data_IF_282852690010
#
_entry.id   IF_282852690010
#
_cell.length_a   1.000
_cell.length_b   1.000
_cell.length_c   1.000
_cell.angle_alpha   90.00
_cell.angle_beta   90.00
_cell.angle_gamma   90.00
#
_symmetry.space_group_name_H-M   'P 1'
#
loop_
_entity.id
_entity.type
_entity.pdbx_description
1 polymer ?
#
# COMPACT_ATOMS: atom_id res chain seq x y z
N UNK A 1 7.57 -3.25 21.47
CA UNK A 1 5.89 -2.83 21.12
C UNK A 1 5.67 -2.22 19.88
N UNK A 2 5.19 -2.32 18.80
CA UNK A 2 5.00 -1.33 18.11
C UNK A 2 3.43 -0.94 18.48
N UNK A 3 3.24 0.51 18.24
CA UNK A 3 1.94 1.16 18.66
C UNK A 3 0.85 0.86 17.34
N UNK A 4 -0.70 1.27 17.71
CA UNK A 4 -1.36 1.18 16.46
C UNK A 4 -0.70 2.41 15.09
N UNK A 5 -0.21 3.49 15.75
CA UNK A 5 -0.07 4.66 14.85
C UNK A 5 1.36 4.33 13.94
N UNK A 6 1.97 3.13 14.01
CA UNK A 6 3.01 3.02 13.48
C UNK A 6 2.68 2.46 12.49
N UNK A 7 1.56 1.43 13.43
CA UNK A 7 1.54 -0.06 12.38
C UNK A 7 0.38 0.33 11.18
N UNK A 8 -0.77 1.23 11.27
CA UNK A 8 -1.25 1.79 10.36
C UNK A 8 -0.64 2.88 9.40
N UNK A 9 0.26 3.41 9.65
CA UNK A 9 1.33 4.04 8.75
C UNK A 9 1.79 3.43 7.71
N UNK A 10 2.62 2.11 8.36
CA UNK A 10 3.74 0.65 8.05
C UNK A 10 2.47 0.18 6.64
N UNK A 11 0.89 0.25 7.46
CA UNK A 11 -0.25 -0.03 6.44
C UNK A 11 -0.24 0.08 5.01
N UNK A 12 -0.45 1.66 5.37
CA UNK A 12 -0.46 2.78 4.41
C UNK A 12 0.72 3.07 3.08
N UNK A 13 1.99 2.92 4.20
CA UNK A 13 3.16 2.45 3.08
C UNK A 13 3.73 1.36 2.44
N UNK A 14 2.65 0.37 2.86
CA UNK A 14 2.69 -0.98 2.42
C UNK A 14 1.78 -1.04 0.56
N UNK A 15 1.55 -0.05 0.78
CA UNK A 15 0.29 0.39 -0.76
C UNK A 15 1.18 0.72 -1.82
N UNK A 16 2.17 1.36 -1.18
CA UNK A 16 2.76 2.90 -2.04
C UNK A 16 3.86 1.73 -2.40
N UNK A 17 5.00 1.75 -1.50
CA UNK A 17 6.40 0.89 -1.02
C UNK A 17 6.29 -0.25 -0.41
N UNK A 18 7.24 -1.11 -1.12
CA UNK A 18 7.47 -2.83 -0.31
C UNK A 18 8.61 -2.18 1.31
N UNK A 19 7.75 -2.60 1.96
CA UNK A 19 8.11 -2.95 3.43
C UNK A 19 9.16 -3.66 3.02
N UNK A 20 10.63 -3.42 4.40
CA UNK A 20 11.42 -4.16 4.65
C UNK A 20 10.68 -5.45 4.96
N UNK A 21 11.88 -6.58 5.15
CA UNK A 21 11.59 -7.23 5.96
C UNK A 21 11.54 -7.82 7.45
N UNK A 22 11.88 -6.72 7.88
CA UNK A 22 11.89 -6.41 9.45
C UNK A 22 10.57 -5.74 9.56
N UNK A 23 10.20 -4.84 9.12
CA UNK A 23 8.80 -3.80 8.84
C UNK A 23 7.87 -4.55 9.20
N UNK A 24 7.96 -5.93 8.15
CA UNK A 24 6.67 -6.50 7.65
C UNK A 24 6.60 -7.55 8.50
N UNK A 25 7.03 -8.02 9.52
CA UNK A 25 7.25 -9.17 10.33
C UNK A 25 6.77 -8.45 11.89
N UNK A 26 7.26 -6.95 12.33
CA UNK A 26 6.82 -6.57 13.26
C UNK A 26 5.04 -6.24 13.11
N UNK A 27 4.88 -5.76 11.71
CA UNK A 27 3.65 -5.76 11.57
C UNK A 27 2.36 -6.29 11.26
N UNK A 28 3.08 -7.95 10.89
CA UNK A 28 1.91 -8.83 10.73
C UNK A 28 2.05 -9.26 12.51
N UNK A 29 2.81 -9.43 13.43
CA UNK A 29 3.09 -9.70 14.77
C UNK A 29 1.50 -8.57 15.73
N UNK A 30 1.80 -7.52 14.87
CA UNK A 30 1.20 -6.64 15.76
C UNK A 30 -0.51 -6.58 15.03
N UNK A 31 -0.87 -7.26 13.75
CA UNK A 31 -1.84 -7.39 13.31
C UNK A 31 -2.65 -8.51 13.82
N UNK A 32 -1.57 -9.74 13.89
CA UNK A 32 -2.08 -10.95 14.86
C UNK A 32 -2.80 -10.47 16.29
N UNK A 33 -2.40 -9.32 16.79
CA UNK A 33 -3.05 -9.34 18.30
C UNK A 33 -3.89 -8.37 18.01
N UNK A 34 -3.81 -7.21 17.13
CA UNK A 34 -4.69 -6.12 17.43
C UNK A 34 -5.73 -6.32 15.92
N UNK A 35 -7.18 -6.63 16.26
CA UNK A 35 -8.10 -6.93 15.26
C UNK A 35 -7.90 -5.62 14.46
N UNK A 36 -7.98 -4.03 15.03
CA UNK A 36 -8.50 -2.75 14.81
C UNK A 36 -7.36 -2.36 13.59
N UNK A 37 -6.10 -2.55 13.67
CA UNK A 37 -5.07 -2.62 12.66
C UNK A 37 -5.30 -3.43 11.78
N UNK A 38 -5.94 -4.84 12.10
CA UNK A 38 -5.82 -6.08 11.03
C UNK A 38 -7.35 -5.46 9.48
N UNK A 39 -8.38 -5.22 10.24
CA UNK A 39 -9.21 -4.66 9.81
C UNK A 39 -9.14 -3.63 8.84
N UNK A 40 -7.85 -2.12 9.33
CA UNK A 40 -7.69 -1.22 8.97
C UNK A 40 -6.50 -1.55 7.40
N UNK A 41 -5.74 -2.63 7.60
CA UNK A 41 -4.92 -3.42 6.67
C UNK A 41 -6.27 -4.40 5.52
N UNK A 42 -7.08 -4.71 5.64
CA UNK A 42 -7.89 -5.12 4.75
C UNK A 42 -8.77 -4.34 3.99
N UNK A 43 -8.92 -3.48 4.88
CA UNK A 43 -9.91 -2.81 4.28
C UNK A 43 -9.42 -1.23 3.10
N UNK A 44 -8.07 -1.17 3.33
CA UNK A 44 -7.24 -0.60 2.59
C UNK A 44 -6.77 -1.17 1.15
N UNK A 45 -6.34 -2.08 1.37
CA UNK A 45 -6.20 -3.76 0.28
C UNK A 45 -7.99 -3.46 -0.53
N UNK A 46 -8.72 -3.76 0.11
CA UNK A 46 -10.17 -3.66 -0.69
C UNK A 46 -10.41 -2.12 -1.59
N UNK A 47 -10.01 -1.01 -0.81
CA UNK A 47 -9.64 0.31 -1.63
C UNK A 47 -9.06 0.39 -2.78
N UNK A 48 -8.02 -0.44 -2.60
CA UNK A 48 -7.20 -0.07 -3.27
C UNK A 48 -7.75 -1.37 -5.25
N UNK A 49 -8.08 -2.04 -4.03
CA UNK A 49 -8.84 -2.92 -5.62
C UNK A 49 -9.83 -2.57 -6.03
N UNK A 50 -10.71 -1.74 -5.25
CA UNK A 50 -11.62 -1.27 -5.98
C UNK A 50 -11.35 -0.11 -6.97
N UNK A 51 -10.18 0.91 -6.48
CA UNK A 51 -9.96 2.02 -7.24
C UNK A 51 -9.56 1.62 -8.60
N UNK A 52 -8.54 0.21 -8.68
CA UNK A 52 -8.04 -0.42 -9.54
C UNK A 52 -9.05 -1.14 -10.71
N UNK A 53 -10.21 -1.49 -10.29
CA UNK A 53 -11.17 -2.04 -10.87
C UNK A 53 -12.42 -0.61 -11.48
N UNK A 54 -12.35 0.44 -10.75
CA UNK A 54 -12.32 1.40 -11.49
C UNK A 54 -12.30 2.15 -12.10
N UNK A 55 -10.82 2.66 -12.55
CA UNK A 55 -9.91 3.22 -13.32
C UNK A 55 -10.57 2.52 -14.62
N UNK A 56 -11.24 3.37 -15.62
CA UNK A 56 -11.51 2.71 -16.87
C UNK A 56 -10.28 2.35 -17.76
N UNK A 57 -10.28 1.18 -18.45
CA UNK A 57 -9.30 0.71 -19.07
C UNK A 57 -8.52 1.76 -20.39
N UNK A 58 -7.45 2.71 -19.72
CA UNK A 58 -6.33 3.12 -20.15
C UNK A 58 -5.64 2.30 -20.66
N UNK A 59 -5.16 2.25 -21.57
CA UNK A 59 -4.49 1.12 -22.08
C UNK A 59 -2.97 1.07 -21.72
N UNK A 60 -2.23 0.28 -21.66
CA UNK A 60 -1.36 -0.31 -21.32
C UNK A 60 0.08 0.16 -22.12
N UNK A 61 0.92 0.86 -21.54
CA UNK A 61 2.44 0.96 -22.60
C UNK A 61 3.58 1.41 -21.37
N UNK A 62 4.13 0.30 -21.47
CA UNK A 62 5.68 0.83 -21.27
C UNK A 62 6.21 2.51 -21.01
N UNK A 63 6.48 2.43 -19.58
CA UNK A 63 7.41 3.47 -19.31
C UNK A 63 8.60 4.07 -20.20
N UNK A 64 8.61 4.38 -20.94
CA UNK A 64 9.46 5.17 -22.29
C UNK A 64 8.71 6.32 -22.25
N UNK A 65 9.60 7.12 -21.30
CA UNK A 65 9.59 8.55 -21.38
C UNK A 65 10.24 9.26 -22.61
N UNK A 66 10.04 9.56 -23.45
CA UNK A 66 10.91 10.79 -24.05
C UNK A 66 10.00 12.19 -23.59
N UNK A 67 11.32 12.28 -22.58
CA UNK A 67 11.84 14.04 -22.61
C UNK A 67 10.77 15.26 -23.17
N UNK A 68 10.57 16.06 -22.06
CA UNK A 68 10.11 16.79 -22.08
C UNK A 68 10.83 18.09 -22.94
N UNK A 69 10.11 18.63 -24.13
CA UNK A 69 10.35 19.96 -25.15
C UNK A 69 11.36 20.72 -24.25
N UNK A 70 12.58 20.89 -25.53
CA UNK A 70 13.31 21.96 -25.79
C UNK A 70 12.22 22.82 -26.03
N UNK A 71 11.97 24.43 -25.49
CA UNK A 71 11.63 25.60 -25.74
C UNK A 71 12.39 26.15 -25.76
#
# INVERSE_FOLDING_TARGET
MMNCIHATRLLSESLERKLGVWERTHLRFHTMMCSGCRCFGEQAQQLREISRAYAPLGENKSDALPNERAL
#
